data_IF_110742869986
#
_entry.id   IF_110742869986
#
_cell.length_a   1.000
_cell.length_b   1.000
_cell.length_c   1.000
_cell.angle_alpha   90.00
_cell.angle_beta   90.00
_cell.angle_gamma   90.00
#
_symmetry.space_group_name_H-M   'P 1'
#
loop_
_entity.id
_entity.type
_entity.pdbx_description
1 polymer ?
#
# COMPACT_ATOMS: atom_id res chain seq x y z
N UNK A 1 38.73 27.11 -37.32
CA UNK A 1 37.28 27.59 -36.90
C UNK A 1 36.54 27.00 -37.94
N UNK A 2 35.40 26.38 -37.73
CA UNK A 2 34.38 25.77 -37.18
C UNK A 2 33.86 24.64 -36.98
N UNK A 3 33.74 23.64 -35.60
CA UNK A 3 32.91 22.40 -35.70
C UNK A 3 31.98 22.34 -35.17
N UNK A 4 30.77 21.74 -35.83
CA UNK A 4 29.27 22.46 -35.31
C UNK A 4 29.53 20.49 -34.44
N UNK A 5 29.42 21.09 -32.91
CA UNK A 5 29.00 19.73 -32.12
C UNK A 5 27.06 20.11 -32.01
N UNK A 6 26.72 19.50 -32.33
CA UNK A 6 24.97 18.96 -32.23
C UNK A 6 25.40 17.71 -30.82
N UNK A 7 24.90 18.64 -29.77
CA UNK A 7 24.38 18.22 -28.38
C UNK A 7 23.31 17.50 -28.82
N UNK A 8 22.37 16.18 -29.04
CA UNK A 8 22.07 15.44 -28.70
C UNK A 8 22.11 14.96 -27.41
N UNK A 9 21.25 15.61 -26.71
CA UNK A 9 21.19 14.91 -24.92
C UNK A 9 20.39 14.01 -24.44
N UNK A 10 21.25 12.82 -24.01
CA UNK A 10 20.35 11.62 -23.87
C UNK A 10 19.20 11.92 -22.95
N UNK A 11 17.74 11.80 -23.70
CA UNK A 11 16.86 11.82 -22.66
C UNK A 11 16.61 10.55 -21.36
N UNK A 12 16.84 11.16 -20.18
CA UNK A 12 16.58 9.97 -19.28
C UNK A 12 16.07 9.70 -18.93
N UNK A 13 15.81 7.95 -18.47
CA UNK A 13 14.03 7.25 -18.53
C UNK A 13 13.69 7.71 -17.44
N UNK A 14 13.90 9.05 -16.52
CA UNK A 14 12.44 9.38 -15.73
C UNK A 14 11.64 10.23 -15.97
N UNK A 15 11.24 10.28 -16.99
CA UNK A 15 9.98 10.85 -17.74
C UNK A 15 9.11 10.10 -18.11
N UNK A 16 9.14 9.34 -18.10
CA UNK A 16 8.53 7.93 -18.57
C UNK A 16 8.10 7.47 -17.38
N UNK A 17 8.46 7.04 -16.28
CA UNK A 17 8.55 7.00 -15.04
C UNK A 17 7.22 7.39 -14.70
N UNK A 18 7.25 8.89 -14.46
CA UNK A 18 6.57 10.07 -13.19
C UNK A 18 5.46 10.26 -14.46
N UNK A 19 4.89 9.83 -15.88
CA UNK A 19 3.74 9.56 -17.04
C UNK A 19 3.43 8.39 -16.26
N UNK A 20 3.61 7.55 -16.42
CA UNK A 20 2.96 6.09 -15.82
C UNK A 20 2.54 6.39 -14.26
N UNK A 21 3.19 6.95 -13.73
CA UNK A 21 2.66 7.35 -11.87
C UNK A 21 1.84 7.83 -11.49
N UNK A 22 1.49 9.24 -12.72
CA UNK A 22 0.59 9.97 -13.07
C UNK A 22 -0.43 9.57 -13.72
N UNK A 23 -0.38 9.28 -14.95
CA UNK A 23 -2.27 8.03 -15.39
C UNK A 23 -2.16 6.95 -14.37
N UNK A 24 -1.55 5.84 -13.38
CA UNK A 24 -2.28 5.35 -12.14
C UNK A 24 -2.75 5.97 -11.31
N UNK A 25 -2.76 7.25 -10.75
CA UNK A 25 -2.85 8.13 -9.67
C UNK A 25 -4.12 8.39 -10.69
N UNK A 26 -4.03 9.05 -11.78
CA UNK A 26 -5.43 9.59 -12.12
C UNK A 26 -6.93 8.92 -12.43
N UNK A 27 -6.12 7.72 -12.91
CA UNK A 27 -7.12 6.30 -12.64
C UNK A 27 -7.47 5.98 -11.24
N UNK A 28 -7.14 6.04 -10.19
CA UNK A 28 -7.00 5.31 -8.73
C UNK A 28 -8.45 6.72 -8.06
N UNK A 29 -7.39 7.64 -8.66
CA UNK A 29 -8.22 9.06 -8.07
C UNK A 29 -9.99 8.97 -8.57
N UNK A 30 -10.25 8.59 -10.21
CA UNK A 30 -11.12 8.77 -10.53
C UNK A 30 -11.69 7.11 -10.19
N UNK A 31 -11.83 6.20 -10.27
CA UNK A 31 -12.44 5.19 -9.59
C UNK A 31 -12.91 5.70 -8.12
N UNK A 32 -11.89 6.19 -7.03
CA UNK A 32 -12.37 6.37 -6.04
C UNK A 32 -14.08 7.62 -6.21
N UNK A 33 -13.58 8.43 -7.26
CA UNK A 33 -14.77 9.57 -7.38
C UNK A 33 -15.95 9.16 -7.59
N UNK A 34 -16.14 8.31 -8.82
CA UNK A 34 -17.05 7.25 -9.08
C UNK A 34 -18.11 6.53 -8.17
N UNK A 35 -17.27 5.52 -7.24
CA UNK A 35 -17.79 5.01 -6.10
C UNK A 35 -18.32 6.02 -5.10
N UNK A 36 -17.29 7.30 -4.92
CA UNK A 36 -18.02 8.19 -4.05
C UNK A 36 -19.62 8.99 -4.06
N UNK A 37 -19.29 9.27 -5.79
CA UNK A 37 -20.99 9.11 -6.40
C UNK A 37 -21.84 8.41 -6.21
N UNK A 38 -21.47 7.23 -6.43
CA UNK A 38 -22.60 6.36 -5.99
C UNK A 38 -22.51 6.01 -4.79
N UNK A 39 -21.79 5.98 -3.74
CA UNK A 39 -21.91 5.68 -1.92
C UNK A 39 -22.61 6.89 -1.66
N UNK A 40 -23.08 7.98 -1.97
CA UNK A 40 -23.54 9.02 -1.32
C UNK A 40 -25.16 9.37 -2.11
N UNK A 41 -25.08 8.73 -3.53
CA UNK A 41 -26.37 8.97 -4.35
C UNK A 41 -26.56 9.74 -5.06
N UNK A 42 -25.56 10.72 -5.51
CA UNK A 42 -25.25 11.83 -6.48
C UNK A 42 -25.11 11.30 -7.88
N UNK A 43 -25.19 9.88 -8.12
CA UNK A 43 -25.21 8.81 -9.44
C UNK A 43 -25.82 7.90 -9.22
N UNK A 44 -26.76 7.37 -9.96
CA UNK A 44 -27.54 5.92 -10.12
C UNK A 44 -27.04 5.26 -11.37
N UNK A 45 -27.02 5.84 -12.16
CA UNK A 45 -26.98 5.88 -13.76
C UNK A 45 -25.51 5.89 -14.52
N UNK A 46 -25.47 4.94 -15.44
CA UNK A 46 -23.92 5.21 -16.31
C UNK A 46 -23.84 6.63 -16.78
N UNK A 47 -25.14 7.09 -17.18
CA UNK A 47 -25.64 8.71 -17.82
C UNK A 47 -25.47 9.53 -16.83
N UNK A 48 -25.42 9.81 -15.58
CA UNK A 48 -25.05 10.58 -14.52
C UNK A 48 -23.49 10.52 -14.34
N UNK A 49 -23.08 9.45 -14.41
CA UNK A 49 -21.35 9.33 -13.54
C UNK A 49 -20.94 10.09 -15.07
N UNK A 50 -21.15 9.97 -16.62
CA UNK A 50 -20.87 10.25 -17.68
C UNK A 50 -20.94 12.37 -17.47
N UNK A 51 -21.95 12.39 -16.93
CA UNK A 51 -22.26 13.83 -16.91
C UNK A 51 -21.53 14.49 -15.59
N UNK A 52 -21.29 13.77 -14.82
CA UNK A 52 -20.62 14.22 -13.32
C UNK A 52 -19.49 14.55 -13.82
N UNK A 53 -18.61 13.52 -14.52
CA UNK A 53 -17.00 13.22 -14.51
C UNK A 53 -17.48 14.28 -15.85
N UNK A 54 -17.90 15.05 -16.62
CA UNK A 54 -17.68 15.66 -17.65
C UNK A 54 -17.55 17.34 -17.39
N UNK A 55 -18.31 17.32 -16.30
CA UNK A 55 -18.56 18.52 -15.46
C UNK A 55 -17.49 18.53 -14.55
N UNK A 56 -16.57 18.00 -14.02
CA UNK A 56 -16.13 18.11 -13.05
C UNK A 56 -14.72 17.77 -13.28
N UNK A 57 -14.28 17.04 -14.67
CA UNK A 57 -13.11 17.18 -14.96
C UNK A 57 -12.25 17.68 -15.46
N UNK A 58 -13.35 18.31 -16.21
CA UNK A 58 -12.96 19.56 -17.72
C UNK A 58 -12.36 18.78 -18.91
N UNK A 59 -12.37 17.33 -19.44
CA UNK A 59 -11.98 17.26 -20.17
C UNK A 59 -13.11 16.29 -20.95
N UNK A 60 -13.33 15.96 -22.16
CA UNK A 60 -13.82 15.46 -23.34
C UNK A 60 -14.00 14.15 -23.34
N UNK A 61 -13.21 13.29 -23.40
CA UNK A 61 -12.57 12.44 -23.49
C UNK A 61 -12.57 11.22 -22.37
N UNK A 62 -13.37 11.89 -21.07
CA UNK A 62 -13.63 11.07 -19.74
C UNK A 62 -14.41 9.50 -20.00
N UNK A 63 -15.25 9.37 -21.41
CA UNK A 63 -16.19 8.28 -21.16
C UNK A 63 -15.42 7.26 -21.33
N UNK A 64 -14.46 6.73 -21.83
CA UNK A 64 -13.71 5.30 -22.05
C UNK A 64 -13.17 5.37 -20.44
N UNK A 65 -12.50 6.20 -19.96
CA UNK A 65 -11.73 5.92 -18.65
C UNK A 65 -13.12 6.14 -17.87
N UNK A 66 -14.21 6.82 -17.37
CA UNK A 66 -15.09 6.56 -16.83
C UNK A 66 -15.84 5.39 -16.41
N UNK A 67 -16.09 4.52 -17.96
CA UNK A 67 -16.18 3.07 -18.03
C UNK A 67 -15.60 2.08 -17.33
N UNK A 68 -14.36 2.25 -17.95
CA UNK A 68 -13.21 1.04 -17.41
C UNK A 68 -13.35 0.99 -15.97
N UNK A 69 -13.37 2.36 -14.90
CA UNK A 69 -13.28 2.87 -13.69
C UNK A 69 -14.67 1.63 -13.01
N UNK A 70 -16.13 2.29 -13.79
CA UNK A 70 -17.51 1.42 -13.46
C UNK A 70 -16.95 -0.18 -13.20
N UNK A 71 -16.34 -0.57 -14.82
CA UNK A 71 -15.71 -2.02 -14.71
C UNK A 71 -15.23 -2.76 -13.91
N UNK A 72 -13.89 -1.77 -13.64
CA UNK A 72 -13.18 -2.42 -12.32
C UNK A 72 -14.19 -2.49 -11.34
N UNK A 73 -15.19 -1.68 -10.86
CA UNK A 73 -15.43 -1.39 -9.38
C UNK A 73 -16.69 -2.39 -9.75
N UNK A 74 -17.74 -2.83 -10.43
CA UNK A 74 -18.19 -4.04 -10.63
C UNK A 74 -17.44 -5.33 -10.14
N UNK A 75 -16.53 -5.71 -11.36
CA UNK A 75 -15.23 -6.87 -11.25
C UNK A 75 -14.88 -7.10 -9.71
N UNK A 76 -14.83 -6.04 -8.80
CA UNK A 76 -14.57 -6.16 -7.46
C UNK A 76 -15.14 -5.80 -6.59
N UNK A 77 -16.61 -6.22 -7.18
CA UNK A 77 -17.59 -6.26 -5.98
C UNK A 77 -18.09 -4.74 -5.08
N UNK A 78 -17.59 -3.50 -5.65
CA UNK A 78 -17.40 -2.09 -4.62
C UNK A 78 -19.17 -2.15 -5.11
N UNK A 79 -19.22 -1.95 -6.18
CA UNK A 79 -20.70 -1.65 -6.75
C UNK A 79 -21.34 -3.03 -7.34
N UNK A 80 -22.91 -2.70 -7.65
CA UNK A 80 -23.50 -3.80 -7.75
C UNK A 80 -24.55 -3.00 -9.08
N UNK A 81 -25.34 -3.58 -10.21
CA UNK A 81 -26.23 -3.09 -10.95
C UNK A 81 -27.61 -3.94 -11.24
N UNK A 82 -28.62 -3.33 -10.98
CA UNK A 82 -29.73 -3.53 -11.09
C UNK A 82 -30.95 -2.91 -11.62
N UNK A 83 -31.28 -3.32 -12.72
CA UNK A 83 -32.20 -2.92 -13.83
C UNK A 83 -31.71 -1.36 -14.07
N UNK A 84 -30.22 -1.55 -14.49
CA UNK A 84 -29.82 -0.54 -14.62
C UNK A 84 -29.57 0.52 -13.96
N UNK A 85 -29.39 0.42 -12.64
CA UNK A 85 -29.24 1.65 -11.69
C UNK A 85 -28.28 0.86 -11.17
N UNK A 86 -27.13 1.56 -10.86
CA UNK A 86 -25.79 1.21 -9.49
C UNK A 86 -26.06 1.37 -8.24
N UNK A 87 -25.82 0.39 -7.74
CA UNK A 87 -26.00 0.91 -5.77
C UNK A 87 -24.61 0.40 -5.43
N UNK A 88 -24.17 0.77 -4.38
CA UNK A 88 -23.12 0.38 -3.44
C UNK A 88 -23.28 -1.03 -2.60
N UNK A 89 -22.39 -1.49 -2.57
CA UNK A 89 -22.26 -2.85 -2.05
C UNK A 89 -21.61 -2.32 -0.37
N UNK A 90 -21.53 -3.32 0.52
CA UNK A 90 -20.90 -2.95 1.96
C UNK A 90 -19.51 -2.71 1.57
N UNK A 91 -18.60 -3.08 0.46
CA UNK A 91 -17.35 -3.18 0.98
C UNK A 91 -17.20 -1.77 -0.03
N UNK A 92 -18.09 -1.63 -1.32
CA UNK A 92 -17.72 0.57 -1.56
C UNK A 92 -18.15 0.76 -0.41
N UNK A 93 -19.32 1.08 0.70
CA UNK A 93 -19.36 1.73 1.26
C UNK A 93 -18.36 1.55 2.78
N UNK A 94 -17.34 0.98 3.21
CA UNK A 94 -16.33 0.58 3.61
C UNK A 94 -15.44 1.43 3.62
N UNK A 95 -14.96 0.98 1.95
CA UNK A 95 -14.06 1.75 1.49
C UNK A 95 -14.06 3.35 1.29
N UNK A 96 -15.48 3.97 1.30
CA UNK A 96 -15.46 5.14 1.34
C UNK A 96 -15.12 5.93 3.06
N UNK A 97 -16.03 5.33 3.89
CA UNK A 97 -16.09 4.96 4.93
C UNK A 97 -14.36 5.05 5.51
N UNK A 98 -13.69 4.85 5.50
CA UNK A 98 -12.43 4.05 5.19
C UNK A 98 -11.05 5.63 4.89
N UNK A 99 -11.44 6.04 4.05
CA UNK A 99 -11.07 6.90 3.39
C UNK A 99 -10.14 6.39 2.70
N UNK A 100 -10.22 5.25 2.03
CA UNK A 100 -8.93 4.56 1.47
C UNK A 100 -9.72 4.30 -0.41
N UNK A 101 -8.53 4.46 -1.39
CA UNK A 101 -8.82 4.12 -2.36
C UNK A 101 -9.54 2.87 -2.92
N UNK A 102 -9.85 2.53 -3.64
CA UNK A 102 -10.45 0.93 -3.70
C UNK A 102 -9.58 -0.02 -3.91
N UNK A 103 -8.22 0.36 -4.52
CA UNK A 103 -7.43 -0.45 -5.11
C UNK A 103 -6.51 -1.09 -3.53
N UNK A 104 -6.70 -0.20 -2.39
CA UNK A 104 -5.91 -0.55 -1.27
C UNK A 104 -6.93 -1.52 -0.21
N UNK A 105 -8.36 -0.70 -0.54
CA UNK A 105 -9.01 -1.45 0.34
C UNK A 105 -9.55 -2.72 0.11
N UNK A 106 -9.23 -3.23 -1.29
CA UNK A 106 -9.40 -4.90 -1.35
C UNK A 106 -8.43 -5.26 -0.96
N UNK A 107 -7.32 -4.91 -1.08
CA UNK A 107 -5.91 -5.31 -0.51
C UNK A 107 -6.09 -5.80 1.43
N UNK A 108 -6.84 -4.82 2.04
CA UNK A 108 -6.75 -4.86 3.34
C UNK A 108 -7.97 -5.95 3.59
N UNK A 109 -8.86 -5.67 2.53
CA UNK A 109 -9.95 -6.76 2.46
C UNK A 109 -9.98 -8.22 2.35
N UNK A 110 -9.25 -8.56 1.31
CA UNK A 110 -8.15 -9.90 1.34
C UNK A 110 -7.40 -10.59 2.61
N UNK A 111 -6.66 -9.53 2.56
CA UNK A 111 -6.00 -9.86 4.43
C UNK A 111 -7.25 -10.13 5.66
N UNK A 112 -7.93 -9.02 5.62
CA UNK A 112 -9.02 -9.36 6.89
C UNK A 112 -10.22 -10.60 6.58
N UNK A 113 -10.41 -10.85 5.16
CA UNK A 113 -11.17 -12.08 5.24
C UNK A 113 -10.19 -13.65 5.24
N UNK A 114 -8.92 -13.26 5.02
CA UNK A 114 -7.73 -14.17 5.15
C UNK A 114 -8.07 -14.66 6.62
N UNK A 115 -7.28 -13.69 7.39
CA UNK A 115 -7.55 -13.51 9.16
C UNK A 115 -8.85 -14.02 9.60
N UNK A 116 -9.68 -13.52 8.67
CA UNK A 116 -11.04 -14.03 9.89
C UNK A 116 -11.31 -15.58 9.68
N UNK A 117 -10.65 -16.44 9.06
CA UNK A 117 -10.37 -18.32 9.29
C UNK A 117 -9.65 -18.27 9.87
N UNK A 118 -9.01 -17.87 10.40
CA UNK A 118 -7.64 -18.19 11.17
C UNK A 118 -6.43 -16.93 11.69
N UNK A 119 -6.12 -16.67 12.87
CA UNK A 119 -5.52 -15.69 14.02
C UNK A 119 -4.55 -16.25 14.94
N UNK A 120 -3.38 -15.74 14.67
CA UNK A 120 -2.86 -16.16 15.70
C UNK A 120 -2.69 -14.61 16.63
N UNK A 121 -3.78 -15.53 17.69
CA UNK A 121 -3.83 -14.49 19.12
C UNK A 121 -3.05 -14.97 19.79
N UNK A 122 -2.10 -15.82 19.81
CA UNK A 122 -0.84 -15.75 21.00
C UNK A 122 0.48 -15.50 20.68
N UNK A 123 0.29 -14.42 19.99
CA UNK A 123 1.48 -13.18 19.45
C UNK A 123 0.71 -12.16 18.87
N UNK A 124 1.23 -11.04 19.26
CA UNK A 124 0.73 -9.81 18.68
C UNK A 124 1.42 -9.50 16.87
N UNK A 125 2.49 -9.98 16.55
CA UNK A 125 2.58 -10.08 15.24
C UNK A 125 2.18 -10.15 14.09
N UNK A 126 0.57 -10.59 14.15
CA UNK A 126 0.06 -10.75 13.18
C UNK A 126 -1.05 -9.92 13.26
N UNK A 127 -1.47 -9.52 14.02
CA UNK A 127 -2.18 -8.47 14.61
C UNK A 127 -1.44 -6.99 13.92
N UNK A 128 0.01 -6.90 14.09
CA UNK A 128 0.78 -5.60 13.34
C UNK A 128 0.64 -5.91 12.09
N UNK A 129 1.25 -7.15 11.44
CA UNK A 129 1.08 -7.31 9.74
C UNK A 129 -0.20 -6.75 9.81
N UNK A 130 -1.40 -7.23 10.00
CA UNK A 130 -2.88 -6.30 9.67
C UNK A 130 -2.59 -4.95 9.10
N UNK A 131 -1.84 -4.35 10.50
CA UNK A 131 -2.42 -2.74 10.35
C UNK A 131 -1.24 -1.82 9.75
N UNK A 132 0.07 -3.00 9.52
CA UNK A 132 1.21 -2.21 8.39
C UNK A 132 0.35 -2.09 7.06
N UNK A 133 0.97 -0.71 6.85
CA UNK A 133 0.15 0.01 5.49
C UNK A 133 1.13 -1.26 4.04
N UNK A 134 0.17 -1.18 3.46
CA UNK A 134 0.79 -2.21 1.66
C UNK A 134 1.58 -1.36 1.43
N UNK A 135 1.75 -0.02 1.03
CA UNK A 135 3.10 0.55 0.48
C UNK A 135 4.10 1.29 1.17
N UNK A 136 4.84 0.54 2.32
CA UNK A 136 5.52 0.55 2.25
C UNK A 136 6.85 0.69 1.55
N UNK A 137 7.17 1.89 1.20
CA UNK A 137 8.71 2.00 0.41
C UNK A 137 10.01 2.18 0.96
N UNK A 138 9.86 2.02 2.36
CA UNK A 138 10.91 2.66 3.51
C UNK A 138 12.16 1.01 3.29
N UNK A 139 11.65 0.19 2.27
CA UNK A 139 12.63 -0.90 2.23
C UNK A 139 13.44 -0.77 0.80
N UNK A 140 13.00 -0.33 -0.14
CA UNK A 140 13.49 -0.21 -1.49
C UNK A 140 15.38 -0.57 -1.49
N UNK A 141 15.99 -0.05 -0.77
CA UNK A 141 17.59 -0.43 -0.43
C UNK A 141 17.73 -1.74 0.49
N UNK A 142 16.95 -2.33 0.94
CA UNK A 142 17.30 -3.31 1.79
C UNK A 142 17.91 -4.41 1.15
N UNK A 143 18.97 -4.62 2.06
CA UNK A 143 20.00 -5.84 2.08
C UNK A 143 19.21 -7.04 1.67
N UNK A 144 18.91 -7.73 0.89
CA UNK A 144 18.27 -9.41 0.84
C UNK A 144 18.77 -10.46 0.96
N UNK A 145 20.11 -10.15 1.78
CA UNK A 145 21.13 -10.84 2.23
C UNK A 145 20.61 -11.39 3.46
N UNK A 146 21.00 -9.95 3.88
CA UNK A 146 20.72 -9.52 5.07
C UNK A 146 19.21 -10.25 5.91
N UNK A 147 18.15 -9.94 5.23
CA UNK A 147 16.60 -10.06 5.50
C UNK A 147 16.43 -12.01 4.93
N UNK A 148 17.35 -12.38 4.99
CA UNK A 148 16.95 -14.17 4.48
C UNK A 148 17.84 -15.08 5.81
N UNK A 149 19.23 -13.70 5.88
CA UNK A 149 19.73 -14.49 7.51
C UNK A 149 18.40 -14.12 8.92
N UNK A 150 17.82 -13.01 8.80
CA UNK A 150 17.03 -12.83 9.92
C UNK A 150 16.25 -13.78 10.00
N UNK A 151 15.17 -14.10 8.61
CA UNK A 151 14.10 -14.96 8.15
C UNK A 151 14.51 -16.43 8.23
N UNK A 152 15.77 -17.31 8.00
CA UNK A 152 16.21 -18.49 8.58
C UNK A 152 16.45 -18.14 10.32
N UNK A 153 16.75 -17.28 10.97
CA UNK A 153 16.51 -17.32 12.60
C UNK A 153 15.53 -16.83 13.21
N UNK A 154 14.23 -16.98 12.30
CA UNK A 154 12.99 -16.46 13.00
C UNK A 154 12.42 -17.50 14.23
N UNK A 155 11.92 -17.19 15.43
CA UNK A 155 11.30 -17.87 16.43
C UNK A 155 9.95 -19.07 15.71
N UNK A 156 9.45 -20.56 16.15
CA UNK A 156 8.61 -20.94 15.64
C UNK A 156 6.85 -20.10 15.41
N UNK A 157 6.98 -19.42 16.44
CA UNK A 157 5.55 -18.79 16.47
C UNK A 157 5.73 -17.67 15.39
N UNK A 158 7.20 -16.85 15.18
CA UNK A 158 7.09 -15.85 13.84
C UNK A 158 7.03 -16.18 12.66
N UNK A 159 7.57 -17.83 12.51
CA UNK A 159 7.57 -18.24 11.38
C UNK A 159 6.01 -18.82 10.84
N UNK A 160 5.55 -19.30 11.78
CA UNK A 160 4.02 -19.53 11.69
C UNK A 160 3.85 -18.46 11.41
N UNK A 161 3.53 -17.32 11.81
CA UNK A 161 3.05 -15.90 11.01
C UNK A 161 3.06 -15.43 10.16
N UNK A 162 4.78 -15.88 9.59
CA UNK A 162 5.36 -15.84 8.19
C UNK A 162 4.43 -16.25 7.48
N UNK A 163 4.56 -17.69 7.39
CA UNK A 163 3.84 -18.94 6.82
C UNK A 163 1.80 -18.22 6.30
N UNK A 164 1.57 -18.08 7.21
CA UNK A 164 -0.10 -17.75 7.52
C UNK A 164 -0.18 -16.14 6.47
N UNK A 165 0.95 -15.72 6.46
CA UNK A 165 0.59 -14.13 5.56
C UNK A 165 1.21 -14.36 4.11
N UNK A 166 1.74 -15.40 4.21
CA UNK A 166 2.60 -15.47 2.68
C UNK A 166 3.84 -15.44 2.82
N UNK A 167 4.47 -15.11 3.67
CA UNK A 167 6.27 -15.21 4.03
C UNK A 167 6.74 -16.14 3.88
N UNK A 168 7.63 -15.97 2.78
CA UNK A 168 8.26 -17.55 2.53
C UNK A 168 9.63 -17.54 2.55
N UNK A 169 10.63 -18.25 2.54
CA UNK A 169 12.12 -18.32 2.45
C UNK A 169 12.54 -18.52 0.92
N UNK A 170 11.57 -19.17 0.21
CA UNK A 170 11.72 -19.56 -1.27
C UNK A 170 11.68 -17.62 -2.13
N UNK A 171 10.32 -17.31 -1.92
CA UNK A 171 10.36 -16.02 -2.27
C UNK A 171 11.82 -15.05 -2.17
N UNK A 172 12.27 -15.06 -0.70
CA UNK A 172 13.88 -14.47 -0.55
C UNK A 172 14.71 -15.34 -1.44
N UNK A 173 15.14 -16.44 -1.65
CA UNK A 173 16.32 -16.63 -2.35
C UNK A 173 15.87 -16.44 -4.02
N UNK A 174 14.90 -16.83 -4.68
CA UNK A 174 14.31 -15.61 -5.92
C UNK A 174 14.55 -14.69 -5.89
N UNK A 175 14.27 -13.96 -4.88
CA UNK A 175 14.81 -12.14 -5.18
C UNK A 175 16.07 -12.05 -4.90
N UNK A 176 16.77 -12.95 -4.45
CA UNK A 176 18.17 -12.58 -4.18
C UNK A 176 18.61 -13.48 -6.15
N UNK A 177 18.33 -14.13 -6.32
CA UNK A 177 18.36 -14.70 -7.83
C UNK A 177 18.17 -13.59 -8.83
N UNK A 178 17.46 -12.29 -8.67
CA UNK A 178 17.56 -11.45 -9.41
C UNK A 178 15.85 -11.42 -10.12
N UNK A 179 14.87 -12.69 -9.46
CA UNK A 179 13.40 -12.65 -10.21
C UNK A 179 13.05 -11.89 -9.92
N UNK A 180 11.84 -11.15 -10.42
CA UNK A 180 11.02 -10.04 -9.73
C UNK A 180 9.62 -10.38 -9.83
N UNK A 181 8.99 -10.09 -8.65
CA UNK A 181 7.78 -10.60 -8.29
C UNK A 181 6.95 -9.32 -7.27
N UNK A 182 6.25 -8.10 -7.99
CA UNK A 182 6.03 -7.34 -7.72
C UNK A 182 5.09 -7.63 -6.18
N UNK A 183 4.19 -8.67 -6.33
CA UNK A 183 3.17 -9.11 -5.44
C UNK A 183 3.67 -9.63 -4.18
N UNK A 184 4.38 -10.58 -4.47
CA UNK A 184 4.98 -11.34 -3.07
C UNK A 184 6.19 -10.88 -2.51
N UNK A 185 6.48 -9.79 -3.48
CA UNK A 185 7.47 -8.39 -2.73
C UNK A 185 7.14 -7.71 -1.20
N UNK A 186 6.27 -7.17 -2.01
CA UNK A 186 5.02 -6.40 -0.59
C UNK A 186 4.76 -6.77 0.79
N UNK A 187 4.14 -8.36 0.36
CA UNK A 187 4.14 -9.44 1.55
C UNK A 187 5.28 -9.21 2.05
N UNK A 188 6.46 -9.33 1.49
CA UNK A 188 7.87 -9.46 2.76
C UNK A 188 7.93 -8.33 3.31
N UNK A 189 8.17 -7.37 2.00
CA UNK A 189 8.21 -6.21 2.79
C UNK A 189 7.50 -5.51 4.20
N UNK A 190 6.25 -6.19 4.02
CA UNK A 190 5.44 -5.65 4.74
C UNK A 190 5.24 -6.71 5.97
N UNK A 191 5.64 -8.04 5.99
CA UNK A 191 6.42 -8.71 7.24
C UNK A 191 7.05 -8.55 8.02
N UNK A 192 8.56 -7.96 7.22
CA UNK A 192 9.39 -7.88 8.04
C UNK A 192 9.03 -6.42 8.63
N UNK A 193 8.76 -5.02 7.91
CA UNK A 193 8.02 -4.19 9.00
C UNK A 193 7.14 -4.57 9.56
N UNK A 194 6.13 -5.26 10.03
CA UNK A 194 5.02 -6.11 10.94
C UNK A 194 6.47 -6.50 12.38
N UNK A 195 7.76 -7.16 12.00
CA UNK A 195 8.78 -7.76 12.63
C UNK A 195 9.72 -6.46 13.48
N UNK A 196 9.76 -5.42 12.87
CA UNK A 196 10.46 -4.13 12.97
C UNK A 196 9.49 -3.92 14.20
N UNK A 197 8.11 -3.13 14.10
CA UNK A 197 7.47 -2.68 15.06
C UNK A 197 7.33 -3.65 16.13
N UNK A 198 7.31 -4.97 15.61
CA UNK A 198 7.17 -5.89 17.03
C UNK A 198 7.93 -5.81 18.16
N UNK A 199 9.02 -5.80 17.34
CA UNK A 199 10.06 -5.37 18.65
C UNK A 199 10.40 -3.80 18.93
N UNK A 200 9.61 -2.96 18.56
CA UNK A 200 9.40 -1.73 18.80
C UNK A 200 8.39 -1.99 19.94
N UNK A 201 7.39 -2.64 19.86
CA UNK A 201 6.58 -2.54 20.92
C UNK A 201 7.05 -3.20 22.22
N UNK A 202 7.58 -4.73 22.22
CA UNK A 202 8.59 -5.03 23.22
C UNK A 202 9.37 -4.19 23.60
N UNK A 203 9.91 -3.21 23.42
CA UNK A 203 10.38 -2.43 24.10
C UNK A 203 12.19 -1.90 23.35
N UNK A 204 11.99 -2.94 22.38
CA UNK A 204 13.83 -2.53 21.83
C UNK A 204 13.81 -0.96 21.63
N UNK A 205 14.61 -0.59 21.54
CA UNK A 205 15.42 0.59 21.51
C UNK A 205 15.20 0.30 19.91
N UNK A 206 14.78 2.02 19.16
CA UNK A 206 15.28 2.33 17.63
C UNK A 206 16.63 1.85 17.08
N UNK A 207 17.46 2.26 18.23
CA UNK A 207 18.78 1.76 17.89
C UNK A 207 19.18 0.60 17.62
N UNK A 208 18.44 -0.31 18.18
CA UNK A 208 18.83 -1.54 17.82
C UNK A 208 18.17 -2.51 16.81
N UNK A 209 16.77 -1.42 16.45
CA UNK A 209 16.18 -2.28 15.99
C UNK A 209 16.63 -1.97 14.16
N UNK A 210 16.89 -0.32 14.07
CA UNK A 210 17.82 0.00 12.70
C UNK A 210 18.95 -1.14 13.01
N UNK A 211 19.77 -1.59 13.44
CA UNK A 211 21.16 -2.29 13.48
C UNK A 211 20.58 -3.64 13.18
N UNK A 212 19.40 -4.20 13.46
CA UNK A 212 18.84 -5.36 12.97
C UNK A 212 18.03 -5.78 11.95
N UNK A 213 17.41 -4.48 11.31
CA UNK A 213 16.68 -4.70 10.09
C UNK A 213 17.48 -3.25 8.92
N UNK A 214 17.95 -2.61 9.17
CA UNK A 214 18.95 -2.04 8.61
C UNK A 214 18.44 -0.69 7.69
N UNK A 215 17.16 -0.02 8.13
CA UNK A 215 16.54 0.12 7.80
C UNK A 215 15.94 1.72 8.20
N UNK A 216 16.49 1.71 9.58
CA UNK A 216 15.71 3.45 10.21
C UNK A 216 17.29 4.40 9.60
N UNK A 217 17.27 4.65 8.46
CA UNK A 217 17.85 6.00 7.97
C UNK A 217 17.63 7.11 8.88
N UNK A 218 17.79 7.18 10.09
CA UNK A 218 18.34 8.30 11.15
C UNK A 218 19.28 9.30 10.65
N UNK A 219 19.19 9.59 9.32
CA UNK A 219 20.12 10.67 8.90
C UNK A 219 19.70 11.98 9.32
N UNK A 220 20.18 12.94 10.70
CA UNK A 220 19.80 13.89 10.38
C UNK A 220 20.24 14.99 9.24
N UNK A 221 19.75 14.86 8.19
CA UNK A 221 19.65 15.80 6.81
C UNK A 221 18.46 16.05 6.20
N UNK A 222 17.65 17.29 6.44
CA UNK A 222 16.70 18.32 5.77
C UNK A 222 16.59 18.41 4.43
N UNK A 223 15.87 16.24 4.02
CA UNK A 223 15.54 16.46 2.51
C UNK A 223 14.61 15.18 2.94
N UNK A 224 13.30 16.38 3.67
CA UNK A 224 12.14 15.23 3.61
C UNK A 224 11.14 14.40 2.32
N UNK A 225 11.68 13.44 1.88
CA UNK A 225 11.02 12.43 1.19
C UNK A 225 9.41 12.30 2.13
N UNK A 226 8.33 12.50 1.80
CA UNK A 226 7.31 11.98 2.02
C UNK A 226 6.93 10.65 2.82
N UNK A 227 7.89 9.37 1.99
CA UNK A 227 8.18 8.42 2.31
C UNK A 227 8.49 8.03 3.62
N UNK A 228 9.12 8.20 4.42
CA UNK A 228 10.07 8.60 5.81
C UNK A 228 9.15 9.00 6.92
N UNK A 229 8.45 9.55 6.51
CA UNK A 229 7.58 10.70 7.36
C UNK A 229 5.91 9.24 7.78
N UNK A 230 6.12 8.48 7.05
CA UNK A 230 4.72 7.25 7.16
C UNK A 230 5.40 6.39 8.71
N UNK A 231 6.55 5.84 8.09
CA UNK A 231 6.57 5.11 9.28
C UNK A 231 7.05 5.55 10.74
N UNK A 232 8.03 6.81 10.80
CA UNK A 232 7.85 7.54 12.12
C UNK A 232 6.41 8.20 12.73
N UNK A 233 5.61 8.39 11.64
CA UNK A 233 4.17 9.05 12.31
C UNK A 233 3.49 7.62 12.19
N UNK A 234 3.34 6.44 11.81
CA UNK A 234 2.81 5.00 12.06
C UNK A 234 3.04 4.35 13.36
N UNK A 235 4.51 4.23 13.45
CA UNK A 235 5.46 4.10 14.80
C UNK A 235 4.61 4.99 15.87
N UNK A 236 5.47 6.50 16.07
CA UNK A 236 4.95 7.40 16.92
C UNK A 236 3.43 7.40 17.22
N UNK A 237 2.29 7.23 16.31
CA UNK A 237 0.79 7.33 16.41
C UNK A 237 0.09 6.08 16.83
N UNK A 238 0.95 4.88 16.68
CA UNK A 238 0.33 3.62 17.79
C UNK A 238 1.07 3.57 18.83
N UNK A 239 2.67 4.10 19.13
CA UNK A 239 3.18 4.34 20.62
C UNK A 239 2.32 5.35 21.38
N UNK A 240 1.84 6.62 20.83
CA UNK A 240 1.51 7.57 21.73
C UNK A 240 0.07 7.00 22.01
N UNK A 241 -0.83 5.76 21.70
CA UNK A 241 -1.86 5.34 22.50
C UNK A 241 -1.43 4.91 23.50
N UNK A 242 -0.72 4.63 24.56
CA UNK A 242 -0.14 3.60 25.57
C UNK A 242 0.33 4.26 26.70
N UNK A 243 0.38 6.04 26.69
CA UNK A 243 0.41 6.43 27.58
C UNK A 243 -0.99 6.89 28.89
N UNK A 244 -1.08 5.91 29.37
CA UNK A 244 -1.91 5.93 31.02
C UNK A 244 -1.40 7.44 31.44
N UNK A 245 -1.44 8.36 31.25
CA UNK A 245 -1.06 9.50 32.67
C UNK A 245 -1.45 8.56 34.11
N UNK A 246 -0.68 8.24 34.94
CA UNK A 246 -0.65 7.56 35.53
C UNK A 246 0.16 8.93 36.51
N UNK A 247 -0.24 9.43 37.27
CA UNK A 247 0.30 10.39 38.56
C UNK A 247 0.45 11.91 37.66
N UNK A 248 -0.70 12.92 38.34
CA UNK A 248 -0.76 13.63 39.49
C UNK A 248 -2.32 13.74 39.74
#
# INVERSE_FOLDING_TARGET
MRRDGGSQNPEYPYRSIDQMRNRETDRTTLSRFVLEGICTGLTTSRTQIHQLCSLLLFNSNTTSESDNSIEMLLQNSFISLEDDLFSPTQLGRAAIASSLPPEASLAIFEDLNSASRAIAVDTELHMLYLVTPINVTVWQECDWHHLFSLFSKLPSDHRRVAKMVGASEKFILEQLQGKRNQKALQVHIRFFSALALFDLINEMSIYQVNHLFGTIHLENHESRSPTSTVFHVAAFKLFNRKAPLTQM
#
